data_IF_299800046597
#
_entry.id   IF_299800046597
#
_cell.length_a   1.000
_cell.length_b   1.000
_cell.length_c   1.000
_cell.angle_alpha   90.00
_cell.angle_beta   90.00
_cell.angle_gamma   90.00
#
_symmetry.space_group_name_H-M   'P 1'
#
loop_
_entity.id
_entity.type
_entity.pdbx_description
1 polymer ?
#
# COMPACT_ATOMS: atom_id res chain seq x y z
N UNK A 1 16.15 -1.15 -5.89
CA UNK A 1 15.42 -2.28 -5.82
C UNK A 1 15.14 -2.22 -7.78
N UNK A 2 14.32 -1.26 -8.55
CA UNK A 2 14.69 -1.18 -9.78
C UNK A 2 16.21 -1.22 -10.75
N UNK A 3 17.08 -0.30 -9.89
CA UNK A 3 18.42 -0.66 -10.42
C UNK A 3 19.11 -2.62 -9.89
N UNK A 4 18.26 -2.98 -8.23
CA UNK A 4 19.32 -3.96 -8.45
C UNK A 4 18.36 -5.22 -9.07
N UNK A 5 17.43 -5.11 -9.87
CA UNK A 5 16.62 -6.16 -10.60
C UNK A 5 16.76 -6.10 -11.94
N UNK A 6 17.52 -5.11 -12.52
CA UNK A 6 18.32 -5.04 -13.37
C UNK A 6 17.09 -4.95 -14.79
N UNK A 7 16.37 -3.84 -14.55
CA UNK A 7 15.02 -3.37 -15.19
C UNK A 7 15.54 -2.86 -16.42
N UNK A 8 15.01 -3.23 -17.76
CA UNK A 8 15.17 -2.85 -18.85
C UNK A 8 13.95 -1.38 -19.09
N UNK A 9 14.51 -0.10 -19.84
CA UNK A 9 13.75 0.88 -19.97
C UNK A 9 12.14 0.69 -20.10
N UNK A 10 12.05 -0.18 -20.45
CA UNK A 10 10.42 -0.58 -20.72
C UNK A 10 9.93 -1.18 -19.79
N UNK A 11 10.71 -1.95 -19.09
CA UNK A 11 10.11 -2.58 -17.90
C UNK A 11 9.69 -1.54 -16.79
N UNK A 12 10.72 -0.67 -16.84
CA UNK A 12 10.90 0.68 -16.03
C UNK A 12 9.42 1.58 -16.11
N UNK A 13 9.33 1.86 -17.87
CA UNK A 13 8.04 2.83 -18.02
C UNK A 13 7.08 1.98 -17.48
N UNK A 14 6.61 0.62 -18.36
CA UNK A 14 5.54 -0.30 -17.63
C UNK A 14 5.14 0.42 -15.96
N UNK A 15 6.47 0.11 -14.94
CA UNK A 15 5.99 -0.58 -13.74
C UNK A 15 6.01 1.39 -13.29
N UNK A 16 6.60 2.30 -14.06
CA UNK A 16 6.25 3.74 -13.53
C UNK A 16 4.58 4.09 -13.72
N UNK A 17 4.01 3.49 -15.18
CA UNK A 17 2.56 3.62 -15.29
C UNK A 17 1.63 3.31 -14.31
N UNK A 18 2.24 1.75 -14.12
CA UNK A 18 1.52 0.68 -13.22
C UNK A 18 0.86 1.46 -11.63
N UNK A 19 2.32 2.06 -11.19
CA UNK A 19 2.24 2.78 -9.66
C UNK A 19 1.50 4.30 -9.93
N UNK A 20 1.54 4.50 -11.18
CA UNK A 20 0.50 6.25 -11.19
C UNK A 20 -0.53 5.45 -11.04
N UNK A 21 -1.33 4.63 -12.01
CA UNK A 21 -1.86 4.41 -12.34
C UNK A 21 -2.97 3.88 -11.41
N UNK A 22 -2.29 3.09 -10.18
CA UNK A 22 -2.63 2.82 -8.71
C UNK A 22 -2.78 3.86 -7.85
N UNK A 23 -1.71 4.99 -7.83
CA UNK A 23 -2.15 5.94 -7.70
C UNK A 23 -3.65 6.86 -7.53
N UNK A 24 -3.61 6.80 -8.78
CA UNK A 24 -4.35 8.07 -9.02
C UNK A 24 -5.93 7.06 -8.75
N UNK A 25 -6.35 5.83 -9.35
CA UNK A 25 -7.31 4.83 -8.89
C UNK A 25 -7.57 4.95 -7.10
N UNK A 26 -6.57 5.13 -6.34
CA UNK A 26 -6.71 5.10 -4.68
C UNK A 26 -6.35 6.75 -3.92
N UNK A 27 -6.63 7.85 -5.00
CA UNK A 27 -6.62 9.13 -4.82
C UNK A 27 -7.55 9.24 -3.59
N UNK A 28 -9.22 9.14 -4.23
CA UNK A 28 -10.36 9.45 -3.42
C UNK A 28 -10.41 8.76 -2.16
N UNK A 29 -9.96 7.06 -2.32
CA UNK A 29 -9.89 6.53 -1.23
C UNK A 29 -8.92 7.35 -0.12
N UNK A 30 -7.69 7.80 -0.23
CA UNK A 30 -6.96 8.11 0.25
C UNK A 30 -7.23 9.50 1.06
N UNK A 31 -8.22 10.38 0.27
CA UNK A 31 -8.77 11.40 0.80
C UNK A 31 -9.97 11.06 1.63
N UNK A 32 -10.77 10.47 1.38
CA UNK A 32 -11.83 9.54 2.70
C UNK A 32 -10.87 9.53 3.51
N UNK A 33 -9.67 8.45 3.59
CA UNK A 33 -9.10 7.95 4.98
C UNK A 33 -8.69 9.42 5.40
N UNK A 34 -8.18 10.60 5.04
CA UNK A 34 -8.32 11.92 5.75
C UNK A 34 -9.40 12.44 6.80
N UNK A 35 -10.23 12.03 5.89
CA UNK A 35 -11.64 12.55 6.43
C UNK A 35 -11.88 12.06 7.96
N UNK A 36 -12.15 10.35 7.42
CA UNK A 36 -12.85 9.74 8.56
C UNK A 36 -11.72 9.92 9.40
N UNK A 37 -10.48 9.82 9.91
CA UNK A 37 -9.38 9.95 10.87
C UNK A 37 -9.54 11.55 11.32
N UNK A 38 -9.55 12.73 10.61
CA UNK A 38 -9.97 13.65 10.86
C UNK A 38 -11.41 13.62 11.84
N UNK A 39 -12.57 13.20 11.95
CA UNK A 39 -13.72 12.59 12.07
C UNK A 39 -13.87 11.81 13.58
N UNK A 40 -12.82 10.57 13.31
CA UNK A 40 -12.57 9.80 14.60
C UNK A 40 -11.55 10.95 15.59
N UNK A 41 -10.60 11.69 15.36
CA UNK A 41 -10.22 12.69 16.06
C UNK A 41 -10.70 13.82 17.27
N UNK A 42 -11.61 14.29 16.10
CA UNK A 42 -12.54 14.99 16.61
C UNK A 42 -13.21 14.59 17.66
N UNK A 43 -13.90 13.38 17.68
CA UNK A 43 -14.62 11.89 18.57
C UNK A 43 -13.93 12.44 19.96
N UNK A 44 -12.97 12.08 19.47
CA UNK A 44 -11.82 11.52 20.52
C UNK A 44 -11.58 12.66 21.27
N UNK A 45 -11.97 13.89 21.19
CA UNK A 45 -11.48 15.05 21.84
C UNK A 45 -12.56 15.67 22.65
N UNK A 46 -13.76 14.99 22.22
CA UNK A 46 -15.05 15.56 22.87
C UNK A 46 -14.86 15.10 24.68
N UNK A 47 -15.76 15.98 25.57
CA UNK A 47 -15.57 15.72 26.86
C UNK A 47 -15.88 14.07 27.31
N UNK A 48 -17.27 13.80 26.93
CA UNK A 48 -17.57 12.16 26.58
C UNK A 48 -17.22 11.54 25.38
N UNK A 49 -16.39 10.27 25.41
CA UNK A 49 -15.94 9.65 24.14
C UNK A 49 -17.23 8.61 24.32
N UNK A 50 -17.76 8.63 23.11
CA UNK A 50 -18.74 6.85 22.54
C UNK A 50 -18.07 5.91 22.37
N UNK A 51 -18.11 5.20 22.85
CA UNK A 51 -16.63 4.05 22.67
C UNK A 51 -17.25 3.40 21.57
N UNK A 52 -18.22 3.28 21.02
CA UNK A 52 -19.03 2.00 19.96
C UNK A 52 -19.12 2.76 18.64
N UNK A 53 -19.57 4.17 18.91
CA UNK A 53 -19.50 4.92 18.02
C UNK A 53 -17.58 5.30 17.15
N UNK A 54 -16.98 5.38 18.10
CA UNK A 54 -15.69 5.32 17.77
C UNK A 54 -14.74 4.46 17.46
N UNK A 55 -15.14 2.79 17.80
CA UNK A 55 -15.02 1.61 17.12
C UNK A 55 -15.44 1.56 15.72
N UNK A 56 -16.77 2.15 15.38
CA UNK A 56 -17.56 2.31 14.09
C UNK A 56 -17.07 3.07 13.47
N UNK A 57 -15.94 4.00 14.21
CA UNK A 57 -15.44 5.58 13.02
C UNK A 57 -14.05 4.90 12.35
N UNK A 58 -13.59 4.18 13.65
CA UNK A 58 -12.24 3.25 13.10
C UNK A 58 -12.27 2.26 12.28
N UNK A 59 -13.29 1.37 12.02
CA UNK A 59 -13.99 0.44 10.94
C UNK A 59 -13.90 0.91 9.87
N UNK A 60 -14.85 1.66 9.46
CA UNK A 60 -14.63 2.77 8.15
C UNK A 60 -13.33 3.04 7.44
N UNK A 61 -12.18 3.74 8.66
CA UNK A 61 -10.65 4.09 7.88
C UNK A 61 -10.37 2.31 7.72
N UNK A 62 -10.68 1.49 8.35
CA UNK A 62 -10.04 0.20 7.95
C UNK A 62 -10.18 -0.47 6.83
N UNK A 63 -11.56 -0.67 6.84
CA UNK A 63 -12.10 -0.68 5.61
C UNK A 63 -11.53 -0.32 4.21
N UNK A 64 -11.16 1.11 4.48
CA UNK A 64 -10.42 1.65 3.42
C UNK A 64 -9.16 1.31 3.17
N UNK A 65 -8.82 1.33 3.69
CA UNK A 65 -7.20 0.92 4.08
C UNK A 65 -6.97 -0.75 3.58
N UNK A 66 -7.96 -1.63 4.15
CA UNK A 66 -8.00 -2.86 3.10
C UNK A 66 -8.67 -2.61 1.61
N UNK A 67 -9.00 -1.86 0.85
CA UNK A 67 -9.34 -1.25 -0.32
C UNK A 67 -7.44 -1.10 -1.11
N UNK A 68 -7.15 0.05 -0.12
CA UNK A 68 -5.64 0.55 -0.65
C UNK A 68 -5.14 -0.48 -0.75
N UNK A 69 -5.36 -1.67 0.07
CA UNK A 69 -3.96 -3.18 0.49
C UNK A 69 -4.42 -3.57 -0.82
N UNK A 70 -5.65 -3.86 -1.20
CA UNK A 70 -5.88 -4.75 -2.70
C UNK A 70 -5.23 -4.32 -3.96
N UNK A 71 -5.54 -2.83 -3.97
CA UNK A 71 -5.36 -2.33 -4.92
C UNK A 71 -3.45 -2.51 -5.16
N UNK A 72 -2.76 -2.18 -4.11
CA UNK A 72 -1.29 -2.38 -4.22
C UNK A 72 -0.98 -3.72 -4.36
N UNK A 73 -1.56 -4.64 -4.02
CA UNK A 73 -1.16 -6.02 -4.57
C UNK A 73 -1.81 -6.89 -5.74
N UNK A 74 -2.52 -6.13 -6.51
CA UNK A 74 -3.00 -6.30 -7.50
C UNK A 74 -1.76 -5.48 -8.79
N UNK A 75 -1.46 -4.19 -8.39
CA UNK A 75 -0.25 -3.16 -8.57
C UNK A 75 0.77 -4.53 -8.49
N UNK A 76 1.19 -4.81 -7.51
CA UNK A 76 2.10 -5.67 -7.56
C UNK A 76 2.30 -7.10 -8.26
N UNK A 77 1.85 -8.06 -8.29
CA UNK A 77 1.26 -8.78 -9.41
C UNK A 77 1.57 -8.40 -11.17
N UNK A 78 0.67 -7.56 -11.24
CA UNK A 78 1.43 -7.03 -12.57
C UNK A 78 2.37 -6.54 -12.95
N UNK A 79 3.44 -6.09 -11.77
CA UNK A 79 4.92 -5.55 -11.61
C UNK A 79 5.75 -7.24 -12.05
N UNK A 80 5.03 -8.23 -10.75
CA UNK A 80 5.58 -9.20 -10.97
C UNK A 80 5.85 -10.13 -12.44
N UNK A 81 4.36 -9.94 -12.99
CA UNK A 81 4.11 -10.23 -14.25
C UNK A 81 5.58 -9.74 -15.87
N UNK A 82 5.32 -8.58 -15.19
CA UNK A 82 6.43 -8.03 -16.49
C UNK A 82 8.33 -8.52 -16.59
N UNK A 83 8.32 -9.18 -14.97
CA UNK A 83 9.60 -9.92 -14.89
C UNK A 83 10.09 -11.06 -15.42
N UNK A 84 10.98 -11.17 -15.83
CA UNK A 84 11.57 -12.68 -16.15
C UNK A 84 11.72 -13.52 -15.27
N UNK A 85 11.37 -14.84 -14.82
CA UNK A 85 12.08 -15.58 -14.02
C UNK A 85 13.18 -15.20 -12.92
N UNK A 86 14.18 -15.05 -13.95
CA UNK A 86 15.62 -14.36 -12.93
C UNK A 86 15.68 -13.51 -11.94
N UNK A 87 15.09 -12.26 -12.91
CA UNK A 87 14.64 -10.82 -11.93
C UNK A 87 13.34 -11.07 -10.95
N UNK A 88 12.67 -12.34 -11.36
CA UNK A 88 11.56 -12.49 -9.89
C UNK A 88 11.83 -13.43 -8.91
N UNK A 89 13.35 -14.50 -9.15
CA UNK A 89 13.98 -14.98 -7.64
C UNK A 89 14.90 -13.69 -7.33
N UNK A 90 15.47 -13.05 -7.82
CA UNK A 90 16.46 -11.86 -7.34
C UNK A 90 15.43 -11.03 -6.48
N UNK A 91 14.36 -10.88 -7.07
CA UNK A 91 13.37 -9.79 -6.18
C UNK A 91 12.39 -10.43 -4.85
N UNK A 92 12.49 -11.99 -5.02
CA UNK A 92 12.18 -12.67 -3.65
C UNK A 92 13.48 -13.02 -2.59
N UNK A 93 14.45 -13.40 -2.85
CA UNK A 93 16.18 -13.15 -2.56
C UNK A 93 15.85 -11.33 -1.61
N UNK A 94 15.83 -10.80 -2.17
CA UNK A 94 16.25 -9.19 -1.93
C UNK A 94 15.08 -8.59 -0.67
N UNK A 95 13.63 -9.34 -0.81
CA UNK A 95 12.98 -9.68 0.25
C UNK A 95 12.97 -10.21 1.58
N UNK A 96 13.33 -11.31 1.04
CA UNK A 96 13.89 -11.64 2.26
C UNK A 96 15.02 -11.32 2.96
N UNK A 97 16.39 -11.11 2.31
CA UNK A 97 17.01 -10.66 3.51
C UNK A 97 16.87 -9.34 3.99
N UNK A 98 15.79 -8.46 3.56
CA UNK A 98 14.76 -7.11 3.44
C UNK A 98 14.25 -7.75 5.21
N UNK A 99 13.44 -8.87 5.26
CA UNK A 99 12.78 -9.47 6.35
C UNK A 99 13.92 -9.45 7.34
N UNK A 100 14.87 -10.35 7.16
CA UNK A 100 15.76 -10.50 8.15
C UNK A 100 16.09 -9.34 9.12
N UNK A 101 16.70 -8.67 8.20
CA UNK A 101 17.34 -7.43 8.24
C UNK A 101 16.27 -6.50 9.63
N UNK A 102 14.98 -6.39 9.00
CA UNK A 102 13.82 -6.30 10.24
C UNK A 102 14.17 -6.65 11.41
N UNK A 103 14.02 -8.26 11.10
CA UNK A 103 13.65 -9.11 12.94
C UNK A 103 14.75 -8.81 13.67
N UNK A 104 16.38 -8.64 13.61
CA UNK A 104 17.36 -8.59 13.81
C UNK A 104 17.19 -7.30 14.71
N UNK A 105 16.47 -5.87 15.01
CA UNK A 105 16.55 -4.71 15.60
C UNK A 105 15.40 -4.97 16.93
#
# INVERSE_FOLDING_TARGET
MARALGLSEDQRAKVRRIMEDTRRKNWDVIGQIRSERFNLREMMRADKVDPDAAVEQKRKIDDLRRQIMRARLDARNQVLALLTPEQRETARAFRQLRRERRGNG
#
